data_IF_088210521955
#
_entry.id   IF_088210521955
#
_cell.length_a   1.000
_cell.length_b   1.000
_cell.length_c   1.000
_cell.angle_alpha   90.00
_cell.angle_beta   90.00
_cell.angle_gamma   90.00
#
_symmetry.space_group_name_H-M   'P 1'
#
loop_
_entity.id
_entity.type
_entity.pdbx_description
1 polymer ?
#
# COMPACT_ATOMS: atom_id res chain seq x y z
N UNK A 1 2.50 -17.75 -16.35
CA UNK A 1 2.27 -16.10 -16.21
C UNK A 1 3.48 -15.68 -16.33
N UNK A 2 3.61 -14.77 -17.13
CA UNK A 2 4.92 -13.81 -17.30
C UNK A 2 4.37 -12.71 -16.34
N UNK A 3 5.33 -12.54 -15.62
CA UNK A 3 5.57 -11.47 -14.16
C UNK A 3 6.42 -10.79 -14.72
N UNK A 4 6.27 -9.42 -14.62
CA UNK A 4 7.58 -8.61 -14.12
C UNK A 4 7.62 -8.38 -12.43
N UNK A 5 9.09 -8.72 -12.18
CA UNK A 5 9.46 -8.48 -10.94
C UNK A 5 10.21 -7.34 -10.98
N UNK A 6 10.24 -6.52 -9.68
CA UNK A 6 10.77 -5.52 -9.50
C UNK A 6 11.45 -5.88 -8.28
N UNK A 7 12.68 -5.32 -7.72
CA UNK A 7 13.63 -5.55 -6.22
C UNK A 7 13.64 -4.68 -5.86
N UNK A 8 13.22 -3.99 -4.79
CA UNK A 8 13.41 -2.82 -4.09
C UNK A 8 13.66 -2.78 -2.39
N UNK A 9 14.19 -1.37 -1.53
CA UNK A 9 14.33 -1.65 -0.59
C UNK A 9 13.08 -1.92 0.58
N UNK A 10 13.51 -3.13 1.45
CA UNK A 10 12.29 -3.21 2.33
C UNK A 10 12.57 -1.93 3.18
N UNK A 11 11.10 -1.73 3.89
CA UNK A 11 11.01 -0.56 4.69
C UNK A 11 9.65 -0.75 5.66
N UNK A 12 10.37 -1.35 6.81
CA UNK A 12 9.60 -1.58 7.85
C UNK A 12 8.64 -0.58 8.50
N UNK A 13 7.71 -0.87 8.37
CA UNK A 13 7.31 0.79 9.68
C UNK A 13 7.48 0.27 10.69
N UNK A 14 7.75 1.61 11.57
CA UNK A 14 7.35 1.64 13.37
C UNK A 14 5.84 2.44 13.46
N UNK A 15 6.06 2.03 15.13
CA UNK A 15 4.89 2.56 15.58
C UNK A 15 4.74 4.16 14.96
N UNK A 16 3.31 4.63 14.73
CA UNK A 16 3.34 6.05 15.09
C UNK A 16 1.92 6.59 15.38
N UNK A 17 2.55 7.47 16.55
CA UNK A 17 1.33 7.71 17.77
C UNK A 17 0.78 9.34 17.18
N UNK A 18 0.28 9.49 15.73
CA UNK A 18 -0.93 10.80 15.43
C UNK A 18 -1.66 9.87 15.13
N UNK A 19 -2.87 9.07 15.81
CA UNK A 19 -3.35 8.05 15.27
C UNK A 19 -5.10 8.79 14.96
N UNK A 20 -4.72 9.94 16.68
CA UNK A 20 -6.34 10.83 15.87
C UNK A 20 -6.67 11.35 14.68
N UNK A 21 -5.18 12.25 14.28
CA UNK A 21 -5.33 12.84 13.78
C UNK A 21 -5.69 12.30 11.72
N UNK A 22 -4.84 10.99 12.02
CA UNK A 22 -5.20 9.91 10.95
C UNK A 22 -6.52 9.69 10.70
N UNK A 23 -7.60 8.97 11.44
CA UNK A 23 -8.78 8.68 12.28
C UNK A 23 -9.51 9.64 11.47
N UNK A 24 -9.45 10.96 11.79
CA UNK A 24 -10.15 12.03 11.36
C UNK A 24 -10.29 12.40 9.97
N UNK A 25 -9.12 11.81 9.15
CA UNK A 25 -8.54 12.55 7.55
C UNK A 25 -9.39 11.28 6.84
N UNK A 26 -8.99 10.01 7.65
CA UNK A 26 -9.77 8.67 7.37
C UNK A 26 -11.01 8.46 7.29
N UNK A 27 -12.18 9.34 8.28
CA UNK A 27 -13.15 9.12 9.01
C UNK A 27 -13.29 7.84 9.33
N UNK A 28 -12.47 7.07 9.93
CA UNK A 28 -12.75 5.56 10.58
C UNK A 28 -11.23 5.63 11.29
N UNK A 29 -11.30 4.93 11.93
CA UNK A 29 -10.24 5.05 13.08
C UNK A 29 -9.61 3.80 13.38
N UNK A 30 -8.16 3.42 12.35
CA UNK A 30 -7.47 2.26 12.41
C UNK A 30 -7.33 1.29 13.92
N UNK A 31 -7.18 0.12 13.80
CA UNK A 31 -6.73 -0.35 14.80
C UNK A 31 -5.01 -0.10 15.21
N UNK A 32 -4.63 0.19 14.33
CA UNK A 32 -2.86 0.46 14.68
C UNK A 32 -2.47 1.40 13.73
N UNK A 33 -1.30 2.46 13.93
CA UNK A 33 -1.37 2.91 12.58
C UNK A 33 0.71 3.04 13.24
N UNK A 34 1.74 2.58 11.98
CA UNK A 34 2.80 2.71 11.76
C UNK A 34 3.08 3.88 10.76
N UNK A 35 4.25 4.01 10.64
CA UNK A 35 4.84 4.95 9.86
C UNK A 35 6.32 4.51 9.08
N UNK A 36 6.60 4.74 8.20
CA UNK A 36 7.97 4.76 7.73
C UNK A 36 8.45 5.88 6.70
N UNK A 37 7.93 5.54 5.33
CA UNK A 37 7.70 7.29 4.50
C UNK A 37 6.06 7.33 4.59
N UNK A 38 5.65 6.83 4.49
CA UNK A 38 3.87 6.99 4.41
C UNK A 38 2.90 6.36 5.49
N UNK A 39 2.29 7.00 5.81
CA UNK A 39 1.81 6.24 7.24
C UNK A 39 0.73 5.14 6.87
N UNK A 40 0.88 3.91 7.68
CA UNK A 40 0.35 2.87 7.41
C UNK A 40 -0.59 3.07 8.37
N UNK A 41 -2.21 2.66 8.17
CA UNK A 41 -3.11 2.75 8.96
C UNK A 41 -3.60 0.85 8.63
N UNK A 42 -3.45 0.28 10.10
CA UNK A 42 -4.13 -1.15 10.19
C UNK A 42 -5.84 -1.39 10.71
N UNK A 43 -6.58 -1.72 9.95
CA UNK A 43 -7.82 -2.46 10.03
C UNK A 43 -7.94 -3.55 9.96
N UNK A 44 -9.49 -3.81 10.28
CA UNK A 44 -9.88 -5.52 11.42
C UNK A 44 -10.37 -6.28 10.04
N UNK A 45 -10.70 -5.74 8.44
CA UNK A 45 -11.27 -6.39 7.55
C UNK A 45 -11.20 -5.68 5.98
N UNK A 46 -11.20 -6.21 5.04
CA UNK A 46 -11.92 -5.91 3.77
C UNK A 46 -12.63 -5.12 3.58
N UNK A 47 -13.74 -5.68 4.70
CA UNK A 47 -14.84 -4.46 3.92
C UNK A 47 -14.56 -3.15 5.07
N UNK A 48 -13.71 -3.41 5.72
CA UNK A 48 -13.09 -1.60 6.39
C UNK A 48 -12.88 -0.82 5.28
N UNK A 49 -12.04 -1.57 4.51
CA UNK A 49 -10.80 -1.07 3.59
C UNK A 49 -11.51 -0.31 2.28
N UNK A 50 -12.64 -1.35 2.18
CA UNK A 50 -13.57 -0.87 1.06
C UNK A 50 -14.42 0.45 0.98
N UNK A 51 -14.91 0.49 2.56
CA UNK A 51 -15.71 2.03 3.07
C UNK A 51 -15.01 2.47 3.48
N UNK A 52 -13.87 2.73 3.35
CA UNK A 52 -13.28 4.38 3.55
C UNK A 52 -13.64 5.53 2.43
N UNK A 53 -14.04 6.28 3.00
CA UNK A 53 -13.97 7.48 2.06
C UNK A 53 -13.41 8.73 2.59
N UNK A 54 -12.50 8.99 2.63
CA UNK A 54 -11.38 9.83 2.96
C UNK A 54 -11.55 11.21 3.20
N UNK A 55 -11.05 12.26 3.95
CA UNK A 55 -11.46 13.56 3.65
C UNK A 55 -9.72 14.01 3.00
N UNK A 56 -9.62 14.62 1.87
CA UNK A 56 -8.32 14.48 0.95
C UNK A 56 -8.02 15.87 1.57
N UNK A 57 -8.70 16.65 1.98
CA UNK A 57 -7.67 17.88 2.13
C UNK A 57 -7.39 17.87 3.77
N UNK A 58 -8.01 16.96 4.66
CA UNK A 58 -7.39 16.53 5.89
C UNK A 58 -6.41 15.60 5.35
N UNK A 59 -6.18 15.29 4.72
CA UNK A 59 -4.89 14.07 4.16
C UNK A 59 -3.86 15.09 3.38
N UNK A 60 -4.22 15.89 3.39
CA UNK A 60 -2.67 16.90 2.55
C UNK A 60 -2.23 17.88 4.15
N UNK A 61 -2.94 17.92 5.03
CA UNK A 61 -2.21 18.33 6.44
C UNK A 61 -1.60 17.51 6.81
N UNK A 62 -1.63 16.22 6.88
CA UNK A 62 -0.21 15.27 7.71
C UNK A 62 0.93 15.23 7.68
N UNK A 63 1.64 15.19 8.18
CA UNK A 63 2.94 15.04 7.71
C UNK A 63 3.46 13.90 7.09
N UNK A 64 3.00 13.35 6.58
CA UNK A 64 3.60 12.40 6.08
C UNK A 64 3.11 12.44 3.89
N UNK A 65 3.41 12.06 2.96
CA UNK A 65 3.61 12.39 1.54
C UNK A 65 2.11 11.29 1.41
N UNK A 66 1.78 10.22 1.67
CA UNK A 66 0.48 9.41 1.53
C UNK A 66 0.23 8.63 3.25
N UNK A 67 -1.28 8.42 2.66
CA UNK A 67 -1.62 7.40 3.71
C UNK A 67 -2.35 5.75 2.87
N UNK A 68 -1.29 4.76 3.51
CA UNK A 68 -1.66 3.71 3.21
C UNK A 68 -2.74 3.00 4.56
N UNK A 69 -4.00 2.63 3.57
CA UNK A 69 -4.57 1.47 4.71
C UNK A 69 -4.75 0.29 4.20
N UNK A 70 -4.76 -0.75 5.17
CA UNK A 70 -4.33 -2.02 4.67
C UNK A 70 -5.16 -3.09 5.94
N UNK A 71 -5.72 -4.25 5.16
CA UNK A 71 -5.93 -4.73 6.47
C UNK A 71 -5.57 -6.70 5.52
N UNK A 72 -6.14 -7.48 6.79
CA UNK A 72 -6.32 -9.15 6.00
C UNK A 72 -7.41 -9.53 4.89
N UNK A 73 -7.25 -9.81 3.62
CA UNK A 73 -7.54 -10.34 2.16
C UNK A 73 -8.88 -11.02 2.63
N UNK A 74 -9.84 -11.37 2.18
CA UNK A 74 -10.71 -12.48 2.42
C UNK A 74 -10.51 -13.74 1.18
N UNK A 75 -9.24 -13.34 -0.08
CA UNK A 75 -8.78 -14.22 -0.90
C UNK A 75 -7.32 -13.91 -0.95
N UNK A 76 -7.06 -13.19 -0.54
CA UNK A 76 -5.31 -12.94 -0.64
C UNK A 76 -5.09 -12.73 0.71
N UNK A 77 -3.58 -12.50 0.99
CA UNK A 77 -3.34 -12.48 2.56
C UNK A 77 -3.22 -11.09 3.09
N UNK A 78 -3.31 -9.83 2.15
CA UNK A 78 -3.84 -8.78 2.39
C UNK A 78 -4.00 -7.96 1.71
N UNK A 79 -5.35 -6.72 1.88
CA UNK A 79 -6.04 -5.50 1.27
C UNK A 79 -4.95 -4.47 1.34
N UNK A 80 -4.97 -3.27 0.40
CA UNK A 80 -4.47 -2.24 0.68
C UNK A 80 -5.10 -1.06 -0.42
N UNK A 81 -5.23 0.21 -0.06
CA UNK A 81 -5.51 1.48 -0.92
C UNK A 81 -4.28 2.49 -0.48
N UNK A 82 -4.21 3.13 -1.16
CA UNK A 82 -3.19 4.30 -1.21
C UNK A 82 -3.29 5.55 -1.46
N UNK A 83 -3.72 6.50 -0.65
CA UNK A 83 -4.32 8.19 -0.89
C UNK A 83 -2.91 9.10 -0.29
N UNK A 84 -2.44 9.62 -1.99
CA UNK A 84 -1.39 10.31 -1.88
C UNK A 84 -1.94 12.01 -2.70
N UNK A 85 -2.98 12.45 -2.04
CA UNK A 85 -3.58 13.89 -2.29
C UNK A 85 -2.69 14.67 -2.57
N UNK A 86 -1.63 15.26 -1.41
CA UNK A 86 -0.01 16.06 -1.88
C UNK A 86 0.55 15.93 -2.89
N UNK A 87 0.71 14.75 -3.31
CA UNK A 87 1.56 14.19 -4.52
C UNK A 87 0.63 14.68 -5.86
N UNK A 88 -0.61 15.08 -5.81
CA UNK A 88 -1.68 15.68 -6.63
C UNK A 88 -2.26 13.89 -7.35
N UNK A 89 -2.54 13.04 -6.53
CA UNK A 89 -3.11 11.78 -6.72
C UNK A 89 -4.19 11.29 -5.36
N UNK A 90 -5.17 11.43 -5.64
CA UNK A 90 -6.03 11.57 -4.51
C UNK A 90 -5.80 9.84 -4.04
N UNK A 91 -6.42 8.63 -5.07
CA UNK A 91 -6.29 7.63 -4.71
C UNK A 91 -5.01 7.22 -6.23
N UNK A 92 -3.60 6.67 -5.61
CA UNK A 92 -3.13 5.44 -6.63
C UNK A 92 -3.44 4.21 -6.87
N UNK A 93 -4.12 3.83 -8.00
CA UNK A 93 -4.08 2.13 -8.81
C UNK A 93 -3.49 1.30 -8.04
N UNK A 94 -2.64 1.66 -8.38
CA UNK A 94 -1.37 0.21 -7.44
C UNK A 94 -0.07 0.74 -7.28
N UNK A 95 0.21 0.97 -5.63
CA UNK A 95 1.73 1.50 -5.59
C UNK A 95 2.76 0.65 -5.06
N UNK A 96 3.59 0.60 -5.67
CA UNK A 96 5.40 -0.15 -5.26
C UNK A 96 5.98 0.61 -4.46
N UNK A 97 5.78 1.78 -3.72
CA UNK A 97 6.71 2.29 -2.47
C UNK A 97 5.84 1.82 -1.59
N UNK A 98 4.22 1.99 -1.77
CA UNK A 98 3.59 1.45 -0.47
C UNK A 98 3.80 0.20 0.11
N UNK A 99 3.92 -1.06 -0.59
CA UNK A 99 4.37 -2.41 -0.89
C UNK A 99 5.82 -2.73 -0.62
N UNK A 100 6.42 -1.88 -0.46
CA UNK A 100 7.77 -1.86 -0.25
C UNK A 100 7.79 -1.66 1.81
N UNK A 101 6.58 -1.22 2.25
CA UNK A 101 6.53 -0.71 3.65
C UNK A 101 5.48 -2.27 4.39
N UNK A 102 4.37 -2.03 3.44
CA UNK A 102 3.33 -3.32 3.31
C UNK A 102 3.92 -4.76 3.37
N UNK A 103 4.93 -5.19 2.77
CA UNK A 103 5.17 -6.28 2.85
C UNK A 103 6.13 -6.80 4.21
N UNK A 104 6.93 -6.10 4.68
CA UNK A 104 8.22 -6.38 5.76
C UNK A 104 6.79 -6.28 7.24
N UNK A 105 5.96 -5.67 7.05
CA UNK A 105 4.45 -5.64 8.33
C UNK A 105 4.27 -7.29 8.22
N UNK A 106 3.53 -7.32 6.82
CA UNK A 106 2.41 -7.86 7.00
C UNK A 106 2.90 -9.67 6.71
N UNK A 107 4.56 -9.92 6.41
CA UNK A 107 5.45 -11.18 6.31
C UNK A 107 5.76 -11.41 8.08
N UNK A 108 5.80 -10.30 8.99
CA UNK A 108 5.98 -10.03 10.42
C UNK A 108 4.47 -11.21 10.49
N UNK A 109 3.74 -10.45 10.31
CA UNK A 109 2.21 -10.83 11.15
C UNK A 109 2.03 -11.96 10.55
N UNK A 110 1.84 -12.23 9.68
CA UNK A 110 1.43 -13.76 8.92
C UNK A 110 2.14 -15.07 9.13
N UNK A 111 3.39 -14.97 9.75
CA UNK A 111 4.79 -15.44 9.95
C UNK A 111 5.09 -16.23 8.31
N UNK A 112 5.40 -15.33 7.09
CA UNK A 112 5.26 -16.01 5.36
C UNK A 112 5.95 -14.94 5.18
N UNK A 113 7.14 -15.07 4.13
CA UNK A 113 7.87 -14.28 3.39
C UNK A 113 7.26 -14.70 1.93
N UNK A 114 6.55 -15.11 1.43
CA UNK A 114 5.85 -15.19 0.33
C UNK A 114 4.45 -14.48 0.58
N UNK A 115 3.80 -13.36 -0.18
CA UNK A 115 2.43 -12.97 0.66
C UNK A 115 2.20 -12.45 -1.50
N UNK A 116 0.66 -12.97 -1.44
CA UNK A 116 0.00 -12.46 -2.47
C UNK A 116 -0.92 -11.20 -1.81
N UNK A 117 -0.55 -10.33 -2.70
CA UNK A 117 -1.63 -8.62 -2.23
C UNK A 117 -2.70 -8.40 -3.12
N UNK A 118 -3.60 -7.67 -2.97
CA UNK A 118 -4.35 -7.22 -3.57
C UNK A 118 -4.87 -5.31 -2.82
N UNK A 119 -4.14 -4.44 -3.95
CA UNK A 119 -4.53 -3.25 -3.94
C UNK A 119 -6.17 -3.13 -4.55
N UNK A 120 -6.73 -2.39 -3.73
CA UNK A 120 -8.24 -2.59 -4.09
C UNK A 120 -9.29 -1.32 -4.18
N UNK A 121 -8.32 -0.37 -4.91
CA UNK A 121 -8.73 0.99 -5.49
C UNK A 121 -9.47 0.49 -6.63
N UNK A 122 -10.16 1.62 -7.13
CA UNK A 122 -10.54 1.46 -8.42
C UNK A 122 -10.67 0.52 -9.55
N UNK A 123 -9.23 0.56 -9.83
CA UNK A 123 -8.83 0.03 -11.05
C UNK A 123 -8.23 -1.19 -10.34
N UNK A 124 -7.77 -1.27 -9.32
CA UNK A 124 -7.63 -2.56 -8.78
C UNK A 124 -5.85 -2.98 -8.92
N UNK A 125 -4.88 -3.36 -8.45
CA UNK A 125 -4.36 -4.27 -9.17
C UNK A 125 -3.70 -5.64 -8.46
N UNK A 126 -3.31 -6.89 -8.53
CA UNK A 126 -2.68 -8.29 -7.81
C UNK A 126 -1.30 -7.90 -8.10
N UNK A 127 -0.85 -8.38 -6.72
CA UNK A 127 1.06 -8.20 -6.58
C UNK A 127 1.21 -9.38 -5.72
N UNK A 128 2.61 -9.78 -6.00
CA UNK A 128 3.09 -10.76 -6.33
C UNK A 128 4.12 -10.98 -4.93
N UNK A 129 4.64 -10.64 -3.83
CA UNK A 129 5.50 -10.41 -3.22
C UNK A 129 5.80 -11.26 -2.48
N UNK A 130 7.52 -11.29 -2.77
CA UNK A 130 8.30 -11.54 -1.51
C UNK A 130 9.46 -10.35 -0.54
N UNK A 131 9.14 -10.97 0.71
CA UNK A 131 10.39 -10.78 1.94
C UNK A 131 11.61 -10.99 1.94
N UNK A 132 12.66 -10.73 1.61
CA UNK A 132 14.19 -10.70 1.61
C UNK A 132 14.84 -10.08 2.42
N UNK A 133 14.43 -10.20 3.65
CA UNK A 133 15.57 -9.59 4.47
C UNK A 133 15.34 -8.20 4.36
N UNK A 134 16.19 -7.42 3.88
CA UNK A 134 16.55 -6.05 3.83
C UNK A 134 15.83 -5.31 2.02
N UNK A 135 15.47 -6.49 1.51
CA UNK A 135 14.61 -6.45 0.25
C UNK A 135 13.75 -6.67 0.02
N UNK A 136 12.35 -6.34 -0.56
CA UNK A 136 11.18 -7.07 -1.04
C UNK A 136 11.07 -7.43 -2.83
N UNK A 137 10.35 -7.88 -3.02
CA UNK A 137 10.37 -8.02 -4.75
C UNK A 137 9.51 -7.96 -4.87
N UNK A 138 8.32 -7.36 -6.04
CA UNK A 138 7.10 -6.95 -5.97
C UNK A 138 6.79 -7.79 -7.55
N UNK A 139 6.07 -8.63 -7.90
CA UNK A 139 5.58 -8.88 -9.21
C UNK A 139 4.16 -8.36 -9.64
N UNK A 140 4.00 -8.08 -11.08
CA UNK A 140 2.91 -7.86 -11.54
C UNK A 140 2.77 -8.47 -12.66
N UNK A 141 1.56 -8.32 -13.49
CA UNK A 141 1.26 -8.59 -14.99
C UNK A 141 1.13 -7.27 -15.53
N UNK A 142 1.50 -7.23 -16.93
CA UNK A 142 1.19 -6.32 -17.69
C UNK A 142 1.90 -6.33 -19.33
N UNK A 143 1.49 -5.79 -20.26
CA UNK A 143 1.28 -5.73 -21.24
C UNK A 143 1.95 -4.76 -21.90
N UNK A 144 2.63 -4.98 -23.18
CA UNK A 144 3.29 -4.25 -23.94
C UNK A 144 2.49 -3.29 -24.71
N UNK A 145 1.82 -1.89 -24.52
CA UNK A 145 1.03 -0.61 -24.88
C UNK A 145 1.57 -0.60 -26.37
N UNK A 146 3.06 -0.33 -26.74
CA UNK A 146 3.83 0.85 -27.69
C UNK A 146 5.22 0.27 -27.35
N UNK A 147 5.79 0.51 -28.92
CA UNK A 147 7.07 0.28 -29.08
C UNK A 147 7.63 1.07 -30.11
N UNK A 148 8.42 2.33 -29.49
CA UNK A 148 9.20 2.93 -30.96
C UNK A 148 10.73 3.86 -30.68
N UNK A 149 10.86 4.27 -31.97
CA UNK A 149 12.22 4.30 -31.60
C UNK A 149 12.38 5.64 -31.60
N UNK A 150 13.15 6.54 -31.22
CA UNK A 150 13.43 7.83 -30.70
C UNK A 150 14.90 8.14 -31.49
N UNK A 151 14.71 9.14 -32.41
CA UNK A 151 16.20 9.99 -32.87
C UNK A 151 16.46 11.12 -31.75
N UNK A 152 17.59 11.29 -31.46
CA UNK A 152 18.60 11.92 -30.43
C UNK A 152 19.45 12.53 -31.57
#
# INVERSE_FOLDING_TARGET
KNLLIMNFPSRPPEIYNNIELVSEALRKKPLALFRHRDAVAIFENEDDIKSINPNMEKLKELDCPAVIVTAPGNKVDFVSRNFAPKLGIPEDPVTGSAHCELIPYWSKVLNKKELFAHQISKRGGKLYCTHNEDRVTIGGEAVTFLRGEIEI
#
